data_IF_331019604028
#
_entry.id   IF_331019604028
#
_cell.length_a   1.000
_cell.length_b   1.000
_cell.length_c   1.000
_cell.angle_alpha   90.00
_cell.angle_beta   90.00
_cell.angle_gamma   90.00
#
_symmetry.space_group_name_H-M   'P 1'
#
loop_
_entity.id
_entity.type
_entity.pdbx_description
1 polymer ?
#
# COMPACT_ATOMS: atom_id res chain seq x y z
N UNK A 1 41.49 4.79 -12.08
CA UNK A 1 40.03 4.57 -12.62
C UNK A 1 39.20 5.24 -11.29
N UNK A 2 38.04 6.13 -11.68
CA UNK A 2 37.46 6.62 -10.73
C UNK A 2 35.93 5.62 -10.94
N UNK A 3 35.83 4.71 -9.57
CA UNK A 3 34.69 4.28 -9.25
C UNK A 3 33.47 4.35 -9.70
N UNK A 4 33.36 5.40 -9.01
CA UNK A 4 31.87 6.43 -9.58
C UNK A 4 31.85 7.91 -10.80
N UNK A 5 31.14 8.10 -10.96
CA UNK A 5 31.16 9.95 -11.48
C UNK A 5 31.07 10.64 -10.32
N UNK A 6 31.39 12.23 -10.74
CA UNK A 6 31.35 13.24 -9.43
C UNK A 6 30.14 13.79 -8.91
N UNK A 7 29.11 13.41 -10.21
CA UNK A 7 27.69 13.32 -9.85
C UNK A 7 26.89 12.33 -8.75
N UNK A 8 27.40 10.85 -8.94
CA UNK A 8 27.16 10.00 -8.15
C UNK A 8 27.84 10.59 -6.33
N UNK A 9 29.20 10.36 -6.78
CA UNK A 9 29.74 11.17 -5.13
C UNK A 9 29.34 11.70 -4.45
N UNK A 10 28.54 12.88 -4.87
CA UNK A 10 28.00 13.72 -4.58
C UNK A 10 26.60 13.54 -3.72
N UNK A 11 25.96 13.18 -4.68
CA UNK A 11 24.31 12.47 -4.47
C UNK A 11 24.59 11.63 -3.37
N UNK A 12 25.43 10.69 -3.28
CA UNK A 12 25.99 9.72 -2.20
C UNK A 12 26.60 10.86 -0.99
N UNK A 13 27.27 11.51 -0.83
CA UNK A 13 27.93 12.39 0.21
C UNK A 13 26.51 13.49 0.65
N UNK A 14 26.05 13.65 -0.37
CA UNK A 14 24.17 14.71 0.41
C UNK A 14 23.49 13.83 1.23
N UNK A 15 23.31 11.90 0.20
CA UNK A 15 21.93 11.83 1.07
C UNK A 15 22.66 10.98 2.30
N UNK A 16 23.36 10.47 2.04
CA UNK A 16 24.23 10.07 3.30
C UNK A 16 24.13 10.91 4.34
N UNK A 17 25.06 12.46 4.48
CA UNK A 17 25.25 13.46 5.24
C UNK A 17 23.18 13.73 6.08
N UNK A 18 22.40 13.91 4.98
CA UNK A 18 21.12 14.51 5.53
C UNK A 18 20.48 13.64 5.85
N UNK A 19 20.17 12.17 5.72
CA UNK A 19 20.01 11.01 6.62
C UNK A 19 20.52 10.64 7.98
N UNK A 20 22.01 10.97 8.12
CA UNK A 20 22.10 10.62 9.63
C UNK A 20 21.72 12.25 9.99
N UNK A 21 21.97 13.69 9.58
CA UNK A 21 21.14 14.67 10.63
C UNK A 21 19.65 14.37 10.98
N UNK A 22 19.12 13.98 9.91
CA UNK A 22 17.67 13.93 10.09
C UNK A 22 17.68 12.56 11.27
N UNK A 23 17.88 11.44 11.03
CA UNK A 23 18.04 10.20 12.09
C UNK A 23 18.10 11.17 13.43
N UNK A 24 19.52 11.63 13.50
CA UNK A 24 19.73 12.62 14.64
C UNK A 24 18.83 13.38 15.07
N UNK A 25 18.12 13.90 14.69
CA UNK A 25 17.47 14.84 14.72
C UNK A 25 15.93 14.28 15.77
N UNK A 26 15.34 13.47 14.73
CA UNK A 26 14.01 12.49 15.16
C UNK A 26 14.46 11.76 16.43
N UNK A 27 15.61 11.51 16.57
CA UNK A 27 15.81 10.19 17.81
C UNK A 27 16.19 11.61 19.33
N UNK A 28 16.97 12.83 18.97
CA UNK A 28 16.52 14.14 19.68
C UNK A 28 15.52 14.37 20.33
N UNK A 29 14.14 14.30 19.54
CA UNK A 29 13.14 14.86 19.59
C UNK A 29 12.24 13.70 20.09
N UNK A 30 12.22 12.79 20.92
CA UNK A 30 12.07 11.61 21.73
C UNK A 30 11.20 10.41 20.84
N UNK A 31 11.67 9.95 19.37
CA UNK A 31 11.66 9.03 18.70
C UNK A 31 12.26 8.02 18.96
N UNK A 32 11.48 6.85 19.21
CA UNK A 32 12.78 5.57 19.50
C UNK A 32 13.19 5.00 18.57
N UNK A 33 12.66 5.45 17.50
CA UNK A 33 13.20 4.76 16.41
C UNK A 33 12.90 5.17 15.08
N UNK A 34 13.91 5.10 13.81
CA UNK A 34 13.87 5.62 12.15
C UNK A 34 13.09 4.49 11.66
N UNK A 35 12.26 4.37 10.88
CA UNK A 35 12.03 3.25 9.32
C UNK A 35 13.36 4.03 8.66
N UNK A 36 14.30 4.14 8.20
CA UNK A 36 15.23 4.45 7.12
C UNK A 36 14.69 4.57 5.89
N UNK A 37 13.60 3.17 5.80
CA UNK A 37 12.76 2.76 4.55
C UNK A 37 12.04 3.67 3.72
N UNK A 38 11.26 4.58 4.75
CA UNK A 38 10.63 5.75 4.56
C UNK A 38 11.06 7.30 3.69
N UNK A 39 12.50 7.08 3.51
CA UNK A 39 13.15 8.14 3.13
C UNK A 39 13.55 7.63 1.53
N UNK A 40 13.30 6.88 0.92
CA UNK A 40 13.10 6.02 -0.41
C UNK A 40 11.88 6.84 -1.54
N UNK A 41 11.46 6.83 -2.64
CA UNK A 41 10.41 7.31 -3.29
C UNK A 41 9.91 6.42 -3.89
N UNK A 42 10.25 4.89 -3.31
CA UNK A 42 9.91 3.49 -3.49
C UNK A 42 8.09 3.87 -3.55
N UNK A 43 7.35 4.60 -2.58
CA UNK A 43 6.07 4.49 -2.28
C UNK A 43 5.35 5.45 -3.67
N UNK A 44 5.82 6.54 -3.70
CA UNK A 44 5.47 6.69 -5.01
C UNK A 44 5.84 6.35 -6.29
N UNK A 45 6.90 5.66 -6.59
CA UNK A 45 6.99 4.57 -7.55
C UNK A 45 5.83 3.71 -7.79
N UNK A 46 5.79 3.02 -6.77
CA UNK A 46 4.88 2.49 -6.55
C UNK A 46 3.08 3.01 -6.79
N UNK A 47 2.96 4.25 -6.56
CA UNK A 47 1.97 4.78 -7.16
C UNK A 47 1.97 4.93 -8.44
N UNK A 48 2.74 5.50 -9.17
CA UNK A 48 2.80 5.41 -10.62
C UNK A 48 2.52 4.12 -11.43
N UNK A 49 3.06 3.63 -10.77
CA UNK A 49 3.25 1.76 -11.08
C UNK A 49 1.45 1.83 -10.94
N UNK A 50 0.68 1.64 -9.84
CA UNK A 50 -0.47 1.97 -10.25
C UNK A 50 -1.52 2.36 -10.82
N UNK A 51 -1.37 3.97 -11.13
CA UNK A 51 -1.81 4.63 -12.72
C UNK A 51 -1.18 4.08 -13.29
N UNK A 52 -0.38 3.39 -14.14
CA UNK A 52 -0.08 2.76 -15.49
C UNK A 52 -0.88 1.26 -14.79
N UNK A 53 -1.12 0.92 -14.47
CA UNK A 53 -2.04 -0.40 -14.37
C UNK A 53 -3.52 0.01 -14.20
N UNK A 54 -4.12 1.15 -13.84
CA UNK A 54 -5.38 1.80 -13.97
C UNK A 54 -5.82 2.25 -15.48
N UNK A 55 -4.80 2.59 -16.26
CA UNK A 55 -4.53 2.92 -17.54
C UNK A 55 -4.68 1.79 -18.56
N UNK A 56 -4.49 0.33 -18.09
CA UNK A 56 -4.36 -0.95 -19.22
C UNK A 56 -3.08 -1.32 -19.10
N UNK A 57 -2.11 -0.68 -18.28
CA UNK A 57 -0.72 -1.45 -18.26
C UNK A 57 -0.02 -0.48 -19.05
N UNK A 58 0.07 0.59 -19.76
CA UNK A 58 0.17 1.22 -20.93
C UNK A 58 1.76 1.83 -20.30
N UNK A 59 3.07 1.68 -20.79
CA UNK A 59 4.20 2.06 -20.50
C UNK A 59 4.00 3.66 -20.63
N UNK A 60 3.58 4.23 -21.80
CA UNK A 60 3.09 5.59 -21.77
C UNK A 60 2.03 5.80 -21.69
N UNK A 61 1.77 6.34 -20.47
CA UNK A 61 0.41 6.96 -20.00
C UNK A 61 0.07 8.46 -20.53
N UNK A 62 -1.11 8.53 -21.29
CA UNK A 62 -0.58 10.29 -22.09
C UNK A 62 -1.51 10.90 -20.37
N UNK A 63 -0.90 12.31 -20.60
CA UNK A 63 -1.62 13.19 -19.14
C UNK A 63 -2.97 12.86 -18.99
N UNK A 64 -4.10 13.07 -19.61
CA UNK A 64 -5.27 13.16 -19.59
C UNK A 64 -5.58 11.86 -18.51
N UNK A 65 -4.97 10.89 -19.22
CA UNK A 65 -5.57 9.10 -18.77
C UNK A 65 -4.71 9.02 -17.28
N UNK A 66 -3.58 9.53 -16.67
CA UNK A 66 -2.86 9.95 -15.90
C UNK A 66 -3.63 10.29 -14.55
N UNK A 67 -4.26 11.64 -14.99
CA UNK A 67 -4.97 12.55 -14.43
C UNK A 67 -6.28 12.07 -14.16
N UNK A 68 -7.04 11.53 -15.04
CA UNK A 68 -8.23 10.65 -14.60
C UNK A 68 -7.97 9.47 -13.76
N UNK A 69 -6.84 8.78 -13.70
CA UNK A 69 -6.55 7.66 -12.51
C UNK A 69 -6.12 8.25 -11.33
N UNK A 70 -5.23 9.40 -11.07
CA UNK A 70 -5.12 10.17 -9.84
C UNK A 70 -6.37 10.44 -9.52
N UNK A 71 -7.28 10.80 -10.12
CA UNK A 71 -8.65 11.29 -9.37
C UNK A 71 -9.54 10.61 -9.11
N UNK A 72 -9.38 9.00 -9.80
CA UNK A 72 -10.06 7.73 -9.31
C UNK A 72 -9.72 7.48 -8.08
N UNK A 73 -8.35 7.15 -8.02
CA UNK A 73 -8.12 6.06 -6.61
C UNK A 73 -8.35 6.58 -5.28
N UNK A 74 -8.71 8.13 -5.30
CA UNK A 74 -8.60 8.60 -3.77
C UNK A 74 -10.37 8.08 -3.41
N UNK A 75 -10.77 8.36 -4.79
CA UNK A 75 -12.62 8.16 -4.95
C UNK A 75 -13.28 6.65 -4.66
N UNK A 76 -12.09 5.66 -5.27
CA UNK A 76 -12.56 4.50 -5.06
C UNK A 76 -11.92 3.69 -4.23
N UNK A 77 -10.82 3.90 -3.71
CA UNK A 77 -9.98 3.53 -2.54
C UNK A 77 -9.17 1.91 -2.70
N UNK A 78 -9.44 1.62 -4.59
CA UNK A 78 -9.59 0.40 -4.96
C UNK A 78 -8.56 0.41 -6.54
N UNK A 79 -7.20 -0.34 -6.58
CA UNK A 79 -6.48 -0.42 -7.61
C UNK A 79 -7.11 -1.82 -8.28
N UNK A 80 -7.73 -1.18 -9.73
CA UNK A 80 -8.28 -2.67 -10.11
C UNK A 80 -8.06 -2.08 -11.78
N UNK A 81 -6.83 -2.97 -11.82
CA UNK A 81 -6.70 -3.15 -13.58
C UNK A 81 -7.88 -3.07 -14.31
N UNK A 82 -8.41 -2.67 -15.74
CA UNK A 82 -8.96 -2.65 -16.47
C UNK A 82 -9.47 -4.44 -16.87
N UNK A 83 -10.44 -5.05 -16.84
CA UNK A 83 -10.70 -5.88 -17.48
C UNK A 83 -10.44 -6.34 -18.97
N UNK A 84 -10.25 -5.05 -19.79
CA UNK A 84 -9.55 -4.62 -21.08
C UNK A 84 -8.34 -4.48 -21.36
N UNK A 85 -7.23 -4.68 -20.46
CA UNK A 85 -6.00 -4.39 -19.58
C UNK A 85 -5.57 -5.27 -20.68
N UNK A 86 -3.97 -5.18 -21.10
CA UNK A 86 -2.79 -6.30 -21.50
C UNK A 86 -2.56 -7.11 -20.38
N UNK A 87 -2.45 -7.12 -19.39
CA UNK A 87 -2.24 -7.67 -17.99
C UNK A 87 -3.15 -8.36 -17.15
N UNK A 88 -3.22 -9.82 -16.83
CA UNK A 88 -4.04 -10.36 -16.12
C UNK A 88 -4.78 -9.44 -14.54
N UNK A 89 -5.82 -9.20 -14.31
CA UNK A 89 -6.63 -8.62 -13.37
C UNK A 89 -6.07 -8.44 -12.07
N UNK A 90 -5.16 -7.02 -11.80
CA UNK A 90 -4.56 -7.08 -10.42
C UNK A 90 -5.53 -6.15 -9.53
N UNK A 91 -6.03 -7.22 -8.64
CA UNK A 91 -6.79 -6.03 -7.60
C UNK A 91 -5.88 -5.18 -6.02
N UNK A 92 -5.29 -4.48 -6.15
CA UNK A 92 -4.85 -4.23 -5.17
C UNK A 92 -5.32 -2.73 -4.64
N UNK A 93 -4.93 -3.08 -3.23
CA UNK A 93 -5.59 -1.66 -2.42
C UNK A 93 -4.40 -1.16 -1.93
N UNK A 94 -4.14 0.49 -1.79
CA UNK A 94 -3.30 1.15 -1.36
C UNK A 94 -3.01 1.26 -0.48
N UNK A 95 -1.81 0.80 0.27
CA UNK A 95 -0.95 0.43 1.28
C UNK A 95 -0.74 -1.16 1.60
N UNK A 96 -1.21 -1.77 1.04
CA UNK A 96 -1.11 -3.08 0.74
C UNK A 96 0.40 -3.42 1.03
N UNK A 97 1.27 -3.20 0.62
CA UNK A 97 2.62 -3.45 0.88
C UNK A 97 3.23 -2.98 2.31
N UNK A 98 2.55 -1.90 3.26
CA UNK A 98 2.58 -1.68 4.34
C UNK A 98 2.27 -2.16 5.47
N UNK A 99 1.11 -3.43 4.88
CA UNK A 99 1.01 -4.28 6.21
C UNK A 99 1.96 -5.18 6.56
N UNK A 100 2.33 -5.62 7.77
CA UNK A 100 2.79 -6.47 8.26
C UNK A 100 2.52 -7.88 7.63
N UNK A 101 3.53 -8.74 7.35
CA UNK A 101 2.61 -10.16 6.75
C UNK A 101 1.98 -10.47 8.10
N UNK A 102 0.79 -10.95 7.57
CA UNK A 102 -0.63 -11.23 7.96
C UNK A 102 0.44 -12.76 8.25
N UNK A 103 0.52 -12.92 9.94
CA UNK A 103 0.52 -14.65 9.88
C UNK A 103 -0.27 -15.33 9.42
N UNK A 104 0.64 -16.63 8.97
CA UNK A 104 0.03 -17.62 7.54
C UNK A 104 -1.53 -17.83 8.23
N UNK A 105 -2.55 -17.28 7.55
CA UNK A 105 -4.17 -17.79 7.62
C UNK A 105 -3.45 -19.34 7.34
N UNK A 106 -3.80 -20.30 7.68
CA UNK A 106 -3.90 -21.85 7.41
C UNK A 106 -5.20 -21.62 6.83
N UNK A 107 -5.28 -21.90 5.08
CA UNK A 107 -6.15 -22.16 4.46
C UNK A 107 -6.87 -23.22 5.08
N UNK A 108 -7.99 -22.83 5.60
CA UNK A 108 -9.22 -23.16 6.29
C UNK A 108 -10.34 -23.81 5.39
N UNK A 109 -9.80 -25.24 4.42
CA UNK A 109 -10.49 -25.99 3.59
C UNK A 109 -11.80 -26.77 5.06
N UNK A 110 -12.72 -25.46 5.13
CA UNK A 110 -13.97 -25.86 5.77
C UNK A 110 -15.17 -24.68 5.54
N UNK A 111 -15.60 -24.51 4.84
CA UNK A 111 -16.46 -23.85 4.93
C UNK A 111 -17.67 -23.95 5.89
N UNK A 112 -17.61 -23.51 7.25
CA UNK A 112 -17.61 -23.16 8.78
C UNK A 112 -19.34 -23.13 8.38
N UNK A 113 -20.35 -23.55 8.57
CA UNK A 113 -21.53 -22.59 8.46
C UNK A 113 -22.09 -21.98 9.29
N UNK A 114 -21.61 -20.65 8.71
CA UNK A 114 -22.38 -19.56 10.07
C UNK A 114 -23.19 -19.32 11.13
N UNK A 115 -24.15 -20.54 10.34
CA UNK A 115 -25.16 -20.50 11.01
C UNK A 115 -25.16 -21.32 12.64
N UNK A 116 -24.58 -22.00 12.27
CA UNK A 116 -24.48 -22.74 13.82
C UNK A 116 -23.60 -22.42 14.41
N UNK A 117 -22.80 -21.54 14.16
CA UNK A 117 -21.79 -20.79 15.02
C UNK A 117 -22.66 -19.68 16.03
N UNK A 118 -23.44 -19.10 15.14
CA UNK A 118 -24.62 -18.30 15.53
C UNK A 118 -26.01 -18.38 16.27
N UNK A 119 -26.11 -19.91 16.32
CA UNK A 119 -27.36 -20.42 16.77
C UNK A 119 -27.74 -20.39 18.73
N UNK A 120 -26.39 -20.35 18.94
CA UNK A 120 -26.14 -20.33 20.88
C UNK A 120 -26.99 -18.51 21.26
N UNK A 121 -26.56 -18.02 20.17
CA UNK A 121 -26.55 -16.36 20.51
C UNK A 121 -27.89 -15.76 19.89
N UNK A 122 -28.71 -16.51 19.16
CA UNK A 122 -29.68 -16.30 18.50
C UNK A 122 -30.65 -15.80 19.81
N UNK A 123 -31.37 -16.98 20.72
CA UNK A 123 -31.80 -16.97 22.25
C UNK A 123 -31.27 -15.55 22.94
N UNK A 124 -30.41 -15.28 22.75
CA UNK A 124 -30.26 -13.67 23.57
C UNK A 124 -30.64 -12.85 22.70
N UNK A 125 -30.72 -12.64 21.16
CA UNK A 125 -31.20 -11.61 20.09
C UNK A 125 -32.87 -11.43 20.67
N UNK A 126 -33.37 -12.90 20.35
CA UNK A 126 -34.86 -12.62 20.48
C UNK A 126 -35.64 -12.63 21.81
N UNK A 127 -34.62 -12.09 23.28
CA UNK A 127 -35.02 -11.63 24.68
C UNK A 127 -34.98 -10.27 24.48
N UNK A 128 -35.05 -9.56 23.79
CA UNK A 128 -34.95 -7.75 23.54
C UNK A 128 -35.82 -7.81 22.18
N UNK A 129 -37.24 -7.95 22.61
CA UNK A 129 -38.40 -7.35 21.89
C UNK A 129 -38.15 -6.06 21.88
N UNK A 130 -38.22 -4.86 20.80
CA UNK A 130 -38.83 -3.65 20.86
C UNK A 130 -37.38 -2.79 21.65
N UNK A 131 -37.05 -2.41 20.85
CA UNK A 131 -36.88 -0.42 20.50
C UNK A 131 -36.61 -0.49 19.14
N UNK A 132 -37.96 -0.10 18.36
CA UNK A 132 -37.75 0.88 17.45
C UNK A 132 -38.88 1.53 18.04
#
# INVERSE_FOLDING_TARGET
MEFLSAETYEALRVTTTSTVLCIRHLLGSGFCFVLTSRYSSDDVESFFSAIRQLNGSNDQTDAYAALSAFQKIPVTGILHSSDSANVGSVVCRLGQAYQLPSPPVKASTASEDVGKLLLPYLAALERYPSML
#
